data_IF_091256524925
#
_entry.id   IF_091256524925
#
_cell.length_a   1.000
_cell.length_b   1.000
_cell.length_c   1.000
_cell.angle_alpha   90.00
_cell.angle_beta   90.00
_cell.angle_gamma   90.00
#
_symmetry.space_group_name_H-M   'P 1'
#
loop_
_entity.id
_entity.type
_entity.pdbx_description
1 polymer ?
#
# COMPACT_ATOMS: atom_id res chain seq x y z
N UNK A 1 6.78 15.82 88.48
CA UNK A 1 5.45 15.49 88.60
C UNK A 1 4.74 15.78 87.55
N UNK A 2 4.19 14.75 86.84
CA UNK A 2 3.34 14.35 85.35
C UNK A 2 4.09 14.86 84.49
N UNK A 3 4.18 14.03 83.49
CA UNK A 3 3.82 14.06 81.97
C UNK A 3 1.98 13.81 82.27
N UNK A 4 0.89 14.13 81.57
CA UNK A 4 1.27 13.58 79.77
C UNK A 4 1.03 14.67 78.84
N UNK A 5 0.97 13.98 77.73
CA UNK A 5 0.89 13.40 76.11
C UNK A 5 0.05 14.97 75.28
N UNK A 6 1.01 15.13 74.10
CA UNK A 6 0.21 15.33 72.95
C UNK A 6 0.74 14.86 72.25
N UNK A 7 -0.55 14.09 70.92
CA UNK A 7 0.20 13.06 70.03
C UNK A 7 0.08 13.59 68.63
N UNK A 8 1.19 12.83 68.06
CA UNK A 8 1.99 12.67 66.36
C UNK A 8 0.60 12.80 65.43
N UNK A 9 0.65 13.68 64.42
CA UNK A 9 0.42 13.17 63.20
C UNK A 9 1.51 14.33 61.96
N UNK A 10 2.30 12.85 61.80
CA UNK A 10 3.39 12.52 60.64
C UNK A 10 2.66 12.79 59.26
N UNK A 11 2.65 14.06 58.26
CA UNK A 11 2.05 13.37 57.09
C UNK A 11 2.58 12.63 56.14
N UNK A 12 2.60 11.48 55.51
CA UNK A 12 2.96 10.79 54.51
C UNK A 12 3.42 11.67 53.73
N UNK A 13 4.53 11.22 52.94
CA UNK A 13 5.06 11.85 51.62
C UNK A 13 4.66 11.23 50.52
N UNK A 14 4.01 11.82 49.61
CA UNK A 14 3.43 10.68 48.19
C UNK A 14 4.41 10.72 47.20
N UNK A 15 4.70 9.57 47.27
CA UNK A 15 5.62 9.03 46.30
C UNK A 15 4.69 8.91 44.96
N UNK A 16 5.68 9.72 43.96
CA UNK A 16 4.69 9.59 42.37
C UNK A 16 5.45 8.65 41.99
N UNK A 17 4.73 7.53 41.75
CA UNK A 17 5.56 7.01 40.48
C UNK A 17 5.27 7.50 39.19
N UNK A 18 5.90 7.68 38.63
CA UNK A 18 5.99 7.87 37.19
C UNK A 18 5.71 6.53 36.11
N UNK A 19 4.62 6.13 35.68
CA UNK A 19 4.09 5.07 34.99
C UNK A 19 4.91 5.71 33.86
N UNK A 20 5.76 5.32 33.34
CA UNK A 20 6.10 5.13 32.05
C UNK A 20 4.78 4.07 30.71
N UNK A 21 4.13 4.93 30.85
CA UNK A 21 3.10 3.85 29.46
C UNK A 21 4.18 3.86 27.98
N UNK A 22 4.51 2.95 27.78
CA UNK A 22 5.47 2.75 26.34
C UNK A 22 4.27 2.51 25.77
N UNK A 23 4.15 3.66 24.86
CA UNK A 23 2.97 3.27 23.80
C UNK A 23 4.00 2.52 22.71
N UNK A 24 3.28 1.26 22.73
CA UNK A 24 3.21 0.41 22.06
C UNK A 24 2.98 0.68 20.66
N UNK A 25 3.12 1.56 19.71
CA UNK A 25 2.71 1.42 18.43
C UNK A 25 2.42 0.38 17.97
N UNK A 26 0.99 0.27 17.23
CA UNK A 26 0.71 -0.78 16.94
C UNK A 26 1.57 -1.14 15.33
N UNK A 27 2.28 -2.35 16.00
CA UNK A 27 3.23 -3.02 14.60
C UNK A 27 1.85 -3.02 13.59
N UNK A 28 2.36 -1.99 12.49
CA UNK A 28 1.26 -2.79 10.89
C UNK A 28 1.26 -4.08 10.85
N UNK A 29 0.64 -4.50 9.92
CA UNK A 29 0.47 -5.85 10.02
C UNK A 29 1.24 -6.32 9.04
N UNK A 30 2.11 -6.74 9.52
CA UNK A 30 3.32 -7.53 8.39
C UNK A 30 2.44 -9.17 8.15
N UNK A 31 2.61 -8.68 6.36
CA UNK A 31 2.28 -10.32 6.23
C UNK A 31 3.22 -11.06 6.64
N UNK A 32 2.35 -12.20 7.50
CA UNK A 32 3.10 -13.32 8.05
C UNK A 32 3.03 -14.63 6.78
N UNK A 33 4.95 -14.37 6.53
CA UNK A 33 4.85 -16.15 5.63
C UNK A 33 4.37 -16.82 6.84
N UNK A 34 3.85 -17.92 6.69
CA UNK A 34 4.26 -19.20 7.22
C UNK A 34 5.63 -19.67 7.44
N UNK A 35 5.53 -20.24 8.94
CA UNK A 35 6.75 -20.51 9.71
C UNK A 35 7.32 -21.35 9.38
N UNK A 36 8.76 -21.35 7.80
CA UNK A 36 9.38 -22.13 7.80
C UNK A 36 9.30 -22.63 5.96
N UNK A 37 8.36 -21.57 5.20
CA UNK A 37 8.48 -21.70 3.56
C UNK A 37 9.77 -21.04 3.62
N UNK A 38 10.20 -21.90 2.01
CA UNK A 38 11.48 -20.75 1.64
C UNK A 38 10.74 -19.45 0.78
N UNK A 39 11.39 -18.87 1.39
CA UNK A 39 11.66 -17.28 1.08
C UNK A 39 12.28 -17.21 -0.37
N UNK A 40 13.73 -17.39 -0.46
CA UNK A 40 14.57 -17.76 -1.72
C UNK A 40 15.42 -19.11 -1.88
N UNK A 41 16.28 -19.23 -2.81
CA UNK A 41 17.29 -20.32 -3.24
C UNK A 41 17.81 -20.39 -2.29
N UNK A 42 18.14 -21.75 -1.85
CA UNK A 42 19.43 -22.08 -1.08
C UNK A 42 21.00 -21.27 -1.10
N UNK A 43 21.34 -20.25 -0.05
CA UNK A 43 22.44 -19.93 0.42
C UNK A 43 22.12 -18.50 -0.15
N UNK A 44 21.43 -17.89 -1.04
CA UNK A 44 20.81 -16.43 -1.58
C UNK A 44 20.08 -15.57 -0.32
N UNK A 45 20.92 -14.45 -0.04
CA UNK A 45 20.47 -13.52 0.64
C UNK A 45 18.82 -13.03 0.64
N UNK A 46 17.89 -13.09 1.59
CA UNK A 46 16.90 -13.06 1.46
C UNK A 46 15.75 -11.93 2.39
N UNK A 47 16.91 -11.09 2.60
CA UNK A 47 16.31 -9.59 3.17
C UNK A 47 17.77 -8.50 3.01
N UNK A 48 17.06 -7.09 2.81
CA UNK A 48 17.91 -6.06 2.83
C UNK A 48 17.53 -5.16 3.88
N UNK A 49 18.01 -4.70 5.08
CA UNK A 49 17.80 -4.16 6.12
C UNK A 49 16.42 -4.48 6.51
N UNK A 50 15.13 -3.73 6.80
CA UNK A 50 13.88 -4.18 6.93
C UNK A 50 13.15 -4.39 5.72
N UNK A 51 13.28 -4.87 4.19
CA UNK A 51 12.83 -5.08 3.30
C UNK A 51 12.87 -6.91 2.79
N UNK A 52 12.04 -7.70 3.30
CA UNK A 52 11.95 -9.01 2.56
C UNK A 52 11.97 -9.04 0.80
N UNK A 53 13.18 -9.94 0.48
CA UNK A 53 13.41 -9.81 -0.80
C UNK A 53 13.00 -11.85 -1.27
N UNK A 54 12.13 -12.08 -1.45
CA UNK A 54 11.95 -12.95 -1.94
C UNK A 54 11.96 -13.67 -3.38
N UNK A 55 12.21 -14.70 -3.76
CA UNK A 55 12.58 -15.21 -5.36
C UNK A 55 10.96 -15.24 -5.71
N UNK A 56 10.91 -14.47 -7.28
CA UNK A 56 12.22 -14.41 -8.35
C UNK A 56 13.02 -13.13 -7.51
N UNK A 57 12.92 -12.30 -6.91
CA UNK A 57 14.07 -11.18 -6.69
C UNK A 57 14.74 -11.98 -5.89
N UNK A 58 16.41 -11.27 -5.88
CA UNK A 58 17.01 -11.46 -4.83
C UNK A 58 18.74 -10.55 -5.26
N UNK A 59 19.48 -11.05 -4.58
CA UNK A 59 20.56 -10.13 -4.09
C UNK A 59 21.79 -10.72 -4.63
N UNK A 60 22.83 -10.20 -5.04
CA UNK A 60 24.30 -11.07 -4.98
C UNK A 60 24.39 -11.73 -6.35
N UNK A 61 24.79 -12.95 -6.59
CA UNK A 61 25.23 -13.69 -7.46
C UNK A 61 23.84 -14.24 -8.66
N UNK A 62 24.32 -14.09 -9.80
CA UNK A 62 23.12 -14.41 -10.89
C UNK A 62 22.43 -15.95 -10.74
N UNK A 63 22.73 -16.62 -9.96
CA UNK A 63 22.18 -17.68 -9.26
C UNK A 63 20.68 -17.50 -8.26
N UNK A 64 20.78 -16.41 -7.68
CA UNK A 64 19.94 -16.03 -6.55
C UNK A 64 18.47 -15.30 -6.76
N UNK A 65 18.45 -14.84 -8.14
CA UNK A 65 17.47 -14.17 -9.15
C UNK A 65 16.91 -14.80 -9.74
N UNK A 66 15.98 -14.27 -10.68
CA UNK A 66 15.49 -14.69 -12.19
C UNK A 66 16.06 -13.64 -12.90
N UNK A 67 16.58 -13.32 -14.04
CA UNK A 67 16.67 -12.54 -15.24
C UNK A 67 15.95 -11.73 -15.02
N UNK A 68 16.08 -9.96 -14.93
CA UNK A 68 15.03 -8.96 -14.74
C UNK A 68 14.81 -8.77 -13.56
N UNK A 69 15.21 -9.60 -12.41
CA UNK A 69 14.82 -9.32 -10.91
C UNK A 69 15.48 -9.33 -9.93
N UNK A 70 16.81 -8.76 -10.41
CA UNK A 70 18.00 -8.17 -9.53
C UNK A 70 17.83 -7.18 -8.77
N UNK A 71 18.21 -7.22 -7.77
CA UNK A 71 18.39 -5.84 -6.82
C UNK A 71 19.59 -5.93 -6.32
N UNK A 72 19.85 -4.31 -5.74
CA UNK A 72 21.05 -4.17 -5.22
C UNK A 72 20.83 -3.47 -3.92
N UNK A 73 21.48 -4.62 -2.38
CA UNK A 73 21.64 -3.85 -1.66
C UNK A 73 22.45 -2.87 -1.25
N UNK A 74 22.31 -1.96 -1.10
CA UNK A 74 23.41 -0.78 -0.46
C UNK A 74 23.05 -0.62 1.15
N UNK A 75 24.71 -1.29 1.70
CA UNK A 75 24.95 -1.25 2.84
C UNK A 75 26.32 -0.07 3.22
N UNK A 76 26.30 0.85 2.13
CA UNK A 76 27.82 1.68 2.31
C UNK A 76 27.16 2.92 3.56
N UNK A 77 25.80 3.34 3.39
CA UNK A 77 24.96 4.22 4.82
C UNK A 77 24.30 3.12 5.52
N UNK A 78 23.69 3.12 6.59
CA UNK A 78 23.47 3.26 8.14
C UNK A 78 21.76 3.99 7.05
N UNK A 79 20.51 3.17 7.43
CA UNK A 79 20.37 1.95 7.27
C UNK A 79 20.49 1.67 5.93
N UNK A 80 21.07 -0.35 5.92
CA UNK A 80 20.91 -0.82 4.18
C UNK A 80 19.48 0.01 3.50
N UNK A 81 20.06 -0.33 2.01
CA UNK A 81 18.77 0.63 1.43
C UNK A 81 18.73 -0.79 0.07
N UNK A 82 17.58 -1.03 -0.18
CA UNK A 82 16.85 -2.16 -1.44
C UNK A 82 16.64 -1.12 -2.49
N UNK A 83 17.75 -0.96 -3.67
CA UNK A 83 17.47 -0.22 -4.81
C UNK A 83 17.24 -0.89 -5.85
N UNK A 84 16.31 -0.73 -7.07
CA UNK A 84 15.94 -0.91 -8.06
C UNK A 84 16.23 -0.72 -9.65
N UNK A 85 16.85 -1.65 -10.34
CA UNK A 85 17.48 -0.58 -11.82
C UNK A 85 18.81 0.00 -11.64
N UNK A 86 18.44 1.17 -12.21
CA UNK A 86 19.69 2.18 -12.04
C UNK A 86 20.07 2.77 -10.53
N UNK A 87 19.53 2.51 -9.54
CA UNK A 87 19.37 2.46 -8.19
C UNK A 87 18.80 3.87 -7.74
N UNK A 88 17.83 4.59 -8.79
CA UNK A 88 17.05 5.40 -8.86
C UNK A 88 15.73 5.47 -7.44
N UNK A 89 15.01 4.15 -7.46
CA UNK A 89 14.66 3.70 -7.27
C UNK A 89 15.00 3.00 -5.73
N UNK A 90 14.08 3.46 -4.98
CA UNK A 90 14.29 2.65 -3.29
C UNK A 90 13.17 1.80 -2.90
N UNK A 91 13.20 0.40 -2.90
CA UNK A 91 12.43 -0.61 -2.91
C UNK A 91 12.43 -0.43 -0.99
N UNK A 92 10.58 -0.50 -1.30
CA UNK A 92 10.15 -0.80 0.46
C UNK A 92 9.57 -2.16 0.93
N UNK A 93 9.08 -2.54 0.08
CA UNK A 93 8.35 -3.52 -0.12
C UNK A 93 8.06 -4.52 -1.39
N UNK A 94 7.78 -5.85 -0.99
CA UNK A 94 7.91 -6.92 -2.47
C UNK A 94 6.54 -7.93 -1.89
N UNK A 95 5.43 -7.75 -2.64
CA UNK A 95 4.43 -8.92 -2.91
C UNK A 95 4.41 -9.82 -3.34
N UNK A 96 4.77 -11.00 -3.00
CA UNK A 96 4.58 -11.80 -4.14
C UNK A 96 2.84 -12.23 -4.46
N UNK A 97 1.99 -12.47 -3.34
CA UNK A 97 0.30 -12.29 -3.37
C UNK A 97 0.12 -11.26 -4.22
N UNK A 98 0.12 -9.83 -3.96
CA UNK A 98 -0.50 -8.81 -5.41
C UNK A 98 0.25 -8.67 -6.45
N UNK A 99 1.24 -9.56 -6.59
CA UNK A 99 3.01 -9.05 -7.96
C UNK A 99 3.07 -7.68 -7.65
N UNK A 100 3.21 -7.04 -6.91
CA UNK A 100 3.46 -5.64 -6.76
C UNK A 100 5.11 -5.32 -5.87
N UNK A 101 5.72 -4.24 -6.36
CA UNK A 101 6.91 -4.33 -5.93
C UNK A 101 6.46 -2.56 -5.11
N UNK A 102 6.94 -1.78 -4.07
CA UNK A 102 6.49 -0.81 -3.70
C UNK A 102 7.96 -0.20 -3.64
N UNK A 103 7.71 0.79 -4.36
CA UNK A 103 9.23 1.88 -4.42
C UNK A 103 9.13 3.54 -3.76
N UNK A 104 10.20 4.19 -3.64
CA UNK A 104 10.14 5.19 -3.74
C UNK A 104 10.93 5.81 -4.40
N UNK A 105 10.44 6.81 -5.23
CA UNK A 105 10.94 7.88 -5.98
C UNK A 105 11.75 9.05 -5.82
N UNK A 106 12.52 9.43 -5.86
CA UNK A 106 13.41 10.49 -4.81
C UNK A 106 13.03 11.99 -5.42
N UNK A 107 13.12 11.83 -7.01
CA UNK A 107 12.58 12.72 -7.88
C UNK A 107 11.26 13.18 -8.82
N UNK A 108 11.05 14.17 -8.30
CA UNK A 108 9.82 14.75 -8.92
C UNK A 108 9.90 14.74 -10.67
N UNK A 109 9.22 14.45 -11.00
CA UNK A 109 9.45 14.30 -13.03
C UNK A 109 9.46 15.54 -13.37
N UNK A 110 8.59 16.74 -12.86
CA UNK A 110 8.98 18.26 -13.11
C UNK A 110 8.72 19.25 -12.02
N UNK A 111 9.79 19.66 -11.67
CA UNK A 111 9.54 20.87 -10.59
C UNK A 111 10.48 21.85 -11.00
N UNK A 112 10.12 23.19 -11.57
CA UNK A 112 10.51 24.28 -12.13
C UNK A 112 9.55 25.42 -11.73
N UNK A 113 10.13 26.53 -11.33
CA UNK A 113 9.87 27.32 -11.48
C UNK A 113 10.24 28.58 -13.15
N UNK A 114 10.52 28.14 -14.07
CA UNK A 114 11.02 28.66 -15.40
C UNK A 114 10.24 28.04 -16.32
N UNK A 115 9.85 29.54 -17.06
CA UNK A 115 8.81 29.26 -17.98
C UNK A 115 8.81 28.47 -19.36
N UNK A 116 7.72 27.39 -19.19
CA UNK A 116 8.15 26.43 -20.50
C UNK A 116 8.21 27.30 -21.74
N UNK A 117 9.00 26.54 -22.36
CA UNK A 117 8.71 27.02 -24.20
C UNK A 117 8.07 26.97 -24.82
N UNK A 118 8.00 27.94 -25.82
CA UNK A 118 6.57 27.63 -26.64
C UNK A 118 5.92 26.35 -27.24
N UNK A 119 5.24 26.03 -27.08
CA UNK A 119 4.51 24.69 -26.97
C UNK A 119 4.37 24.02 -25.72
N UNK A 120 5.11 24.24 -25.01
CA UNK A 120 4.87 23.08 -23.77
C UNK A 120 6.84 22.68 -23.34
N UNK A 121 7.00 21.60 -22.80
CA UNK A 121 7.63 21.28 -21.79
C UNK A 121 7.56 19.52 -21.88
N UNK A 122 8.59 18.88 -22.43
CA UNK A 122 8.67 17.43 -22.27
C UNK A 122 9.51 16.57 -21.04
N UNK A 123 8.93 16.17 -20.27
CA UNK A 123 9.62 15.26 -19.35
C UNK A 123 9.74 14.08 -19.20
N UNK A 124 10.53 13.53 -18.73
CA UNK A 124 10.75 11.95 -18.80
C UNK A 124 10.70 11.18 -17.34
N UNK A 125 9.86 10.57 -17.54
CA UNK A 125 9.51 9.70 -15.92
C UNK A 125 10.13 8.50 -15.98
N UNK A 126 10.97 7.99 -14.84
CA UNK A 126 12.24 7.59 -14.75
C UNK A 126 12.21 6.41 -15.83
N UNK A 127 13.53 5.76 -16.25
CA UNK A 127 13.95 4.87 -17.21
C UNK A 127 13.88 3.71 -16.58
N UNK A 128 14.19 3.62 -15.36
CA UNK A 128 14.83 2.27 -14.24
C UNK A 128 14.48 0.92 -14.19
N UNK A 129 12.99 1.10 -13.95
CA UNK A 129 11.64 -0.06 -14.33
C UNK A 129 11.09 -0.83 -15.43
N UNK A 130 11.61 0.19 -16.89
CA UNK A 130 11.40 -0.41 -17.64
C UNK A 130 11.61 -1.67 -19.12
N UNK A 131 13.19 -1.09 -18.49
CA UNK A 131 13.88 -2.33 -19.20
C UNK A 131 14.58 -3.67 -18.40
N UNK A 132 13.25 -3.43 -17.07
CA UNK A 132 13.33 -5.10 -16.45
C UNK A 132 11.81 -5.28 -15.95
N UNK A 133 11.04 -4.76 -17.16
CA UNK A 133 9.40 -5.92 -17.36
C UNK A 133 8.73 -5.22 -16.32
N UNK A 134 8.60 -4.23 -15.39
CA UNK A 134 7.58 -3.78 -14.66
C UNK A 134 6.84 -2.57 -15.20
N UNK A 135 5.80 -2.56 -14.37
CA UNK A 135 4.52 -2.13 -15.08
C UNK A 135 4.12 -0.80 -13.66
N UNK A 136 3.99 0.37 -14.65
CA UNK A 136 3.16 1.18 -13.43
C UNK A 136 1.87 0.69 -13.11
N UNK A 137 1.37 0.68 -11.57
CA UNK A 137 -0.06 0.07 -11.98
C UNK A 137 -1.04 1.12 -11.72
N UNK A 138 -2.19 0.49 -11.90
CA UNK A 138 -2.99 2.05 -12.03
C UNK A 138 -3.99 2.18 -11.05
N UNK A 139 -3.25 2.07 -9.86
CA UNK A 139 -3.25 2.41 -7.86
C UNK A 139 -2.51 3.49 -7.64
N UNK A 140 -1.66 3.71 -9.04
CA UNK A 140 -0.94 5.50 -8.94
C UNK A 140 -2.09 6.80 -9.42
N UNK A 141 -1.55 7.78 -9.00
CA UNK A 141 -2.05 8.86 -9.41
C UNK A 141 -1.31 9.95 -10.02
N UNK A 142 -1.38 10.60 -11.52
CA UNK A 142 -0.94 11.38 -11.68
C UNK A 142 -1.35 12.94 -10.70
N UNK A 143 -0.18 13.45 -10.24
CA UNK A 143 -0.68 14.73 -9.04
C UNK A 143 -0.02 16.08 -10.09
N UNK A 144 -0.92 17.02 -10.01
CA UNK A 144 -0.17 18.38 -10.91
C UNK A 144 -0.68 19.46 -10.19
N UNK A 145 0.47 20.42 -9.58
CA UNK A 145 0.19 21.66 -9.00
C UNK A 145 1.06 22.37 -9.56
N UNK A 146 0.19 23.56 -9.59
CA UNK A 146 0.64 25.37 -10.35
C UNK A 146 -0.41 25.90 -11.07
N UNK A 147 0.07 26.98 -11.75
CA UNK A 147 -1.08 27.90 -11.75
C UNK A 147 -1.72 28.06 -13.37
N UNK A 148 -2.95 27.37 -13.84
CA UNK A 148 -2.68 27.35 -15.07
C UNK A 148 -1.97 26.29 -15.88
N UNK A 149 -1.82 25.05 -15.08
CA UNK A 149 -1.00 24.32 -16.08
C UNK A 149 -1.93 23.16 -16.25
N UNK A 150 -1.26 22.37 -17.34
CA UNK A 150 -1.40 21.03 -17.93
C UNK A 150 -0.81 20.03 -17.82
N UNK A 151 -0.57 18.84 -17.49
CA UNK A 151 0.37 17.61 -17.69
C UNK A 151 0.02 16.72 -17.97
N UNK A 152 -0.14 16.13 -19.01
CA UNK A 152 -0.40 14.62 -19.54
C UNK A 152 0.67 13.72 -19.68
N UNK A 153 0.71 12.39 -18.94
CA UNK A 153 1.36 11.47 -18.94
C UNK A 153 1.05 10.47 -19.82
N UNK A 154 1.93 10.09 -21.13
CA UNK A 154 1.93 8.99 -21.83
C UNK A 154 2.78 7.44 -21.49
N UNK A 155 1.69 7.02 -22.16
CA UNK A 155 2.99 5.09 -22.38
C UNK A 155 2.62 4.61 -23.71
N UNK A 156 2.96 3.64 -23.80
CA UNK A 156 3.12 2.62 -25.19
C UNK A 156 2.33 1.37 -24.37
N UNK A 157 0.96 1.52 -25.06
CA UNK A 157 -0.20 0.33 -24.84
C UNK A 157 0.26 -0.69 -26.09
N UNK A 158 1.10 -2.18 -25.46
CA UNK A 158 1.15 -3.22 -26.40
C UNK A 158 -0.05 -3.33 -27.08
N UNK A 159 0.50 -3.64 -28.71
CA UNK A 159 -0.76 -3.42 -29.85
C UNK A 159 -1.22 -1.91 -30.20
N UNK A 160 -0.62 -0.61 -29.84
CA UNK A 160 -0.73 0.57 -30.23
C UNK A 160 0.17 0.84 -31.02
N UNK A 161 0.27 1.47 -31.87
CA UNK A 161 1.52 2.13 -32.86
C UNK A 161 2.22 3.54 -32.38
N UNK A 162 1.51 4.81 -31.70
CA UNK A 162 1.21 5.39 -30.98
C UNK A 162 0.92 5.47 -29.80
N UNK A 163 2.11 6.66 -29.06
CA UNK A 163 1.80 6.69 -27.08
C UNK A 163 0.14 6.82 -26.97
N UNK A 164 -0.42 6.43 -25.97
CA UNK A 164 -1.79 6.69 -25.61
C UNK A 164 -1.48 7.36 -24.71
N UNK A 165 -2.31 8.83 -24.32
CA UNK A 165 -2.74 9.00 -22.81
C UNK A 165 -3.34 8.16 -21.76
N UNK A 166 -2.71 8.15 -20.76
CA UNK A 166 -2.74 6.68 -19.63
C UNK A 166 -3.23 8.77 -18.47
N UNK A 167 -2.67 9.35 -18.20
CA UNK A 167 -3.70 10.14 -17.59
C UNK A 167 -2.86 11.76 -17.78
N UNK A 168 -4.13 12.50 -17.38
CA UNK A 168 -3.77 13.82 -17.37
C UNK A 168 -4.81 14.69 -16.55
N UNK A 169 -4.27 16.12 -16.15
CA UNK A 169 -4.52 16.77 -15.35
C UNK A 169 -4.08 18.31 -15.46
N UNK A 170 -5.43 19.28 -15.16
CA UNK A 170 -4.64 20.34 -15.16
C UNK A 170 -5.47 21.34 -13.97
N UNK A 171 -4.84 22.25 -14.16
CA UNK A 171 -5.28 23.39 -12.90
C UNK A 171 -5.35 24.80 -13.37
N UNK A 172 -6.52 25.50 -12.57
CA UNK A 172 -6.67 26.31 -13.10
C UNK A 172 -6.74 27.69 -12.26
N UNK A 173 -6.27 28.94 -12.17
CA UNK A 173 -6.64 29.83 -11.44
C UNK A 173 -7.37 31.33 -11.76
N UNK A 174 -8.10 31.62 -11.32
CA UNK A 174 -8.55 33.10 -11.47
C UNK A 174 -7.45 34.39 -11.61
N UNK A 175 -7.52 35.38 -12.45
CA UNK A 175 -6.63 36.54 -12.56
C UNK A 175 -7.41 37.36 -11.41
N UNK A 176 -6.78 37.48 -10.72
CA UNK A 176 -7.69 38.54 -9.32
C UNK A 176 -6.91 40.05 -9.75
N UNK A 177 -8.35 40.60 -10.69
CA UNK A 177 -7.86 42.22 -10.69
C UNK A 177 -7.93 42.86 -9.44
N UNK A 178 -7.23 43.54 -8.98
CA UNK A 178 -7.20 44.53 -7.57
C UNK A 178 -8.33 44.70 -7.03
N UNK A 179 -8.97 44.08 -6.24
CA UNK A 179 -10.23 44.47 -5.69
C UNK A 179 -9.45 44.97 -4.01
N UNK A 180 -8.76 45.92 -4.12
CA UNK A 180 -8.67 46.73 -3.00
C UNK A 180 -7.65 46.20 -1.85
N UNK A 181 -6.35 45.28 -2.16
CA UNK A 181 -5.18 45.31 -1.29
C UNK A 181 -5.30 44.08 -0.71
N UNK A 182 -6.21 42.75 -0.80
CA UNK A 182 -6.06 42.10 -0.26
C UNK A 182 -5.67 41.08 -1.14
N UNK A 183 -4.09 40.58 -1.19
CA UNK A 183 -2.99 39.61 -2.12
C UNK A 183 -3.76 38.33 -1.13
N UNK A 184 -4.74 37.84 -2.25
CA UNK A 184 -4.96 36.04 -1.83
C UNK A 184 -3.87 35.20 -1.92
N UNK A 185 -2.58 35.91 -1.66
CA UNK A 185 -1.75 34.75 -1.37
C UNK A 185 -1.15 35.22 0.32
N UNK A 186 -1.78 34.27 0.75
CA UNK A 186 -1.54 34.23 2.65
C UNK A 186 -1.59 32.88 3.01
N UNK A 187 -1.58 31.46 1.83
CA UNK A 187 -0.62 30.76 1.99
C UNK A 187 0.57 30.14 2.41
N UNK A 188 1.19 30.96 1.76
CA UNK A 188 2.61 30.76 1.68
C UNK A 188 3.57 31.10 3.14
N UNK A 189 2.89 32.44 3.89
CA UNK A 189 3.70 33.00 4.62
C UNK A 189 3.20 32.36 6.29
N UNK A 190 2.23 31.21 6.14
CA UNK A 190 2.10 30.88 7.81
C UNK A 190 2.45 29.23 7.96
N UNK A 191 3.46 28.93 6.78
CA UNK A 191 3.63 27.45 7.10
C UNK A 191 3.02 26.19 7.35
N UNK A 192 2.00 26.42 7.04
CA UNK A 192 0.69 25.13 6.83
C UNK A 192 0.36 24.60 5.46
N UNK A 193 1.02 23.33 5.77
CA UNK A 193 1.14 22.09 5.16
C UNK A 193 -0.72 22.17 4.15
N UNK A 194 -0.77 22.26 2.98
CA UNK A 194 -2.32 22.06 2.25
C UNK A 194 -2.03 20.91 2.32
N UNK A 195 -2.90 19.54 2.75
CA UNK A 195 -2.93 18.40 3.20
C UNK A 195 -3.88 17.79 2.43
N UNK A 196 -4.54 18.59 1.83
CA UNK A 196 -5.83 18.34 0.61
C UNK A 196 -5.93 19.04 -0.82
N UNK A 197 -5.69 18.27 -2.03
CA UNK A 197 -5.81 18.78 -2.97
C UNK A 197 -7.30 19.55 -3.21
N UNK A 198 -7.87 20.14 -2.54
CA UNK A 198 -9.09 20.64 -2.26
C UNK A 198 -9.29 21.57 -1.10
N UNK A 199 -8.17 22.98 -2.14
CA UNK A 199 -8.36 23.87 -0.91
C UNK A 199 -9.45 24.69 -1.95
N UNK A 200 -10.67 25.31 -0.93
CA UNK A 200 -11.50 26.41 -1.04
C UNK A 200 -10.96 27.44 -0.80
N UNK A 201 -9.80 27.90 -0.54
CA UNK A 201 -8.79 29.28 -0.77
C UNK A 201 -7.80 28.91 -1.97
N UNK A 202 -8.53 29.78 -2.90
CA UNK A 202 -7.50 29.77 -3.99
C UNK A 202 -6.29 30.17 -3.96
N UNK A 203 -5.46 29.75 -3.19
CA UNK A 203 -3.77 30.15 -2.85
C UNK A 203 -3.31 29.44 -3.30
N UNK A 204 -3.83 27.84 -4.33
CA UNK A 204 -2.81 26.47 -5.16
C UNK A 204 -3.86 26.13 -5.42
N UNK A 205 -4.04 25.47 -6.52
CA UNK A 205 -5.12 24.07 -7.38
C UNK A 205 -3.74 23.39 -7.48
N UNK A 206 -3.81 22.07 -7.21
CA UNK A 206 -3.84 21.25 -7.65
C UNK A 206 -4.80 19.94 -7.82
N UNK A 207 -4.40 19.46 -9.26
CA UNK A 207 -5.40 18.10 -9.41
C UNK A 207 -4.95 16.72 -9.79
N UNK A 208 -5.16 15.89 -9.06
CA UNK A 208 -5.12 14.46 -9.15
C UNK A 208 -5.90 13.41 -10.17
N UNK A 209 -5.37 13.01 -10.76
CA UNK A 209 -6.03 11.92 -11.59
C UNK A 209 -5.64 10.24 -11.45
N UNK A 210 -6.14 9.12 -11.06
CA UNK A 210 -5.90 7.71 -11.19
C UNK A 210 -4.98 7.88 -13.07
N UNK A 211 -4.31 6.75 -12.72
CA UNK A 211 -3.83 5.99 -13.87
C UNK A 211 -4.40 5.00 -14.84
N UNK A 212 -4.90 5.11 -16.40
CA UNK A 212 -5.93 4.59 -16.91
C UNK A 212 -4.99 3.51 -17.22
N UNK A 213 -5.22 1.98 -16.10
CA UNK A 213 -4.79 0.86 -16.97
C UNK A 213 -3.07 0.39 -16.27
N UNK A 214 -2.74 -0.27 -16.11
CA UNK A 214 -1.27 -0.73 -16.61
C UNK A 214 -0.58 -0.40 -17.50
N UNK A 215 0.26 0.24 -16.84
CA UNK A 215 1.24 0.76 -18.16
C UNK A 215 2.33 0.99 -18.25
N UNK A 216 3.41 0.99 -19.16
CA UNK A 216 4.31 1.05 -19.29
C UNK A 216 4.62 2.15 -20.19
N UNK A 217 4.76 3.65 -18.90
CA UNK A 217 5.32 5.13 -19.35
C UNK A 217 6.28 5.00 -20.36
N UNK A 218 5.95 5.87 -21.72
CA UNK A 218 7.44 5.87 -22.66
C UNK A 218 8.53 7.40 -22.20
N UNK A 219 7.70 7.50 -20.73
CA UNK A 219 8.83 8.54 -19.93
C UNK A 219 8.68 9.80 -21.09
N UNK A 220 7.25 10.07 -21.31
CA UNK A 220 7.18 11.52 -22.07
C UNK A 220 6.02 12.14 -21.11
N UNK A 221 6.28 12.69 -20.23
CA UNK A 221 5.09 13.61 -19.77
C UNK A 221 5.11 15.23 -20.37
N UNK A 222 4.17 15.64 -21.21
CA UNK A 222 4.28 16.67 -21.29
C UNK A 222 3.02 17.27 -20.73
N UNK A 223 3.98 18.91 -20.63
CA UNK A 223 3.73 19.90 -19.41
C UNK A 223 3.08 21.02 -20.52
N UNK A 224 2.29 21.83 -20.20
CA UNK A 224 2.02 22.60 -21.19
C UNK A 224 1.04 24.25 -20.35
N UNK A 225 1.31 25.43 -20.44
CA UNK A 225 0.85 26.32 -19.73
C UNK A 225 -0.41 26.59 -20.71
N UNK A 226 -1.92 26.75 -20.08
CA UNK A 226 -2.92 27.37 -20.61
C UNK A 226 -3.05 28.65 -20.88
N UNK A 227 -3.23 28.74 -22.23
CA UNK A 227 -3.74 30.85 -22.44
C UNK A 227 -2.43 31.57 -22.35
N UNK A 228 -1.60 31.30 -22.53
CA UNK A 228 0.03 32.05 -22.83
C UNK A 228 -0.04 33.24 -23.86
N UNK A 229 -1.65 34.21 -22.97
CA UNK A 229 -1.59 35.58 -23.58
C UNK A 229 -2.03 36.43 -22.75
N UNK A 230 -1.45 36.12 -21.50
CA UNK A 230 -1.26 36.79 -20.17
C UNK A 230 0.42 37.80 -20.03
N UNK A 231 0.25 38.67 -20.22
CA UNK A 231 1.32 39.90 -19.70
C UNK A 231 2.16 39.18 -18.71
N UNK A 232 3.33 38.65 -19.16
CA UNK A 232 4.93 37.64 -18.29
C UNK A 232 4.94 38.37 -16.99
N UNK A 233 4.54 39.57 -16.84
CA UNK A 233 4.70 40.63 -16.39
C UNK A 233 3.96 41.00 -14.89
N UNK A 234 3.22 40.25 -14.34
CA UNK A 234 2.25 40.07 -13.41
C UNK A 234 1.57 38.56 -12.76
N UNK A 235 2.57 37.56 -13.33
CA UNK A 235 2.23 36.15 -12.91
C UNK A 235 3.55 36.02 -11.98
N UNK A 236 2.99 35.89 -10.41
CA UNK A 236 3.78 35.34 -9.24
C UNK A 236 4.45 34.16 -9.91
N UNK A 237 5.86 34.21 -9.09
CA UNK A 237 6.81 33.19 -9.37
C UNK A 237 5.50 31.82 -8.54
N UNK A 238 5.11 31.19 -9.32
CA UNK A 238 4.16 29.45 -8.96
C UNK A 238 4.81 28.61 -9.52
N UNK A 239 5.76 27.62 -8.33
CA UNK A 239 6.06 26.75 -8.76
C UNK A 239 5.26 25.37 -9.35
N UNK A 240 5.58 25.18 -10.93
CA UNK A 240 4.96 23.78 -11.41
C UNK A 240 5.50 22.36 -10.65
N UNK A 241 5.00 21.66 -10.18
CA UNK A 241 4.97 20.04 -9.33
C UNK A 241 4.62 19.44 -10.10
N UNK A 242 4.82 18.38 -10.80
CA UNK A 242 4.52 17.17 -11.89
C UNK A 242 5.03 15.96 -10.87
N UNK A 243 4.47 14.82 -10.33
CA UNK A 243 5.00 13.87 -9.93
C UNK A 243 3.50 12.67 -10.35
N UNK A 244 4.02 11.62 -10.33
CA UNK A 244 3.03 10.12 -10.42
C UNK A 244 3.63 9.59 -9.05
N UNK A 245 2.86 9.41 -7.91
CA UNK A 245 2.28 8.88 -6.68
C UNK A 245 1.34 7.75 -6.43
N UNK A 246 1.36 6.89 -5.64
CA UNK A 246 0.16 5.91 -5.10
C UNK A 246 -0.84 6.64 -4.81
N UNK A 247 -2.10 5.92 -4.87
CA UNK A 247 -3.47 6.77 -4.43
C UNK A 247 -3.07 7.09 -3.16
N UNK A 248 -3.56 8.02 -2.81
CA UNK A 248 -4.01 8.93 -1.03
C UNK A 248 -2.66 9.31 -0.66
N UNK A 249 -1.48 8.99 -1.14
CA UNK A 249 -0.39 9.68 -0.72
C UNK A 249 -0.15 11.32 -0.09
N UNK A 250 -0.87 11.54 -1.10
CA UNK A 250 -0.64 13.43 -1.14
C UNK A 250 -2.09 13.67 -0.32
N UNK A 251 -3.17 13.24 -0.19
CA UNK A 251 -4.13 13.38 1.28
C UNK A 251 -3.65 13.22 2.22
N UNK A 252 -2.22 12.36 2.97
CA UNK A 252 -2.30 11.95 4.09
C UNK A 252 -0.97 12.71 4.24
N UNK A 253 -0.02 13.19 3.53
CA UNK A 253 1.50 14.21 3.38
C UNK A 253 1.20 15.85 3.17
N UNK A 254 0.08 15.65 1.70
CA UNK A 254 -0.14 17.26 1.35
C UNK A 254 1.29 17.27 0.08
N UNK A 255 0.96 18.64 -0.53
CA UNK A 255 2.07 18.98 -1.28
C UNK A 255 3.09 19.27 -0.42
N UNK A 256 4.22 18.53 -1.00
CA UNK A 256 5.49 19.54 -0.74
C UNK A 256 5.79 20.81 -1.08
N UNK A 257 6.71 21.78 -0.59
CA UNK A 257 6.83 23.30 -0.81
C UNK A 257 8.19 22.97 -1.67
N UNK A 258 7.99 23.67 -2.71
CA UNK A 258 9.12 24.50 -4.03
C UNK A 258 10.58 23.92 -3.77
N UNK A 259 10.99 23.61 -2.12
CA UNK A 259 12.77 23.49 -2.63
C UNK A 259 12.78 22.33 -1.69
N UNK A 260 12.04 20.93 -1.46
CA UNK A 260 12.03 19.78 -0.35
C UNK A 260 12.13 18.70 -1.38
N UNK A 261 13.11 17.77 -1.33
CA UNK A 261 12.89 16.33 -2.19
C UNK A 261 12.23 15.74 -2.00
N UNK A 262 11.39 14.80 -2.60
CA UNK A 262 10.27 14.54 -2.52
C UNK A 262 10.25 13.17 -2.84
N UNK A 263 9.98 12.57 -1.99
CA UNK A 263 10.07 11.12 -1.63
C UNK A 263 8.25 10.21 -1.57
N UNK A 264 8.19 10.34 -2.91
CA UNK A 264 7.41 9.66 -3.27
C UNK A 264 6.98 8.33 -3.45
N UNK A 265 5.84 7.44 -2.61
CA UNK A 265 5.92 6.19 -3.16
C UNK A 265 5.16 5.69 -4.51
N UNK A 266 5.77 4.64 -5.16
CA UNK A 266 5.39 4.14 -6.32
C UNK A 266 5.11 2.80 -6.35
N UNK A 267 3.82 2.68 -6.75
CA UNK A 267 3.67 0.94 -6.71
C UNK A 267 3.67 0.64 -8.29
N UNK A 268 4.23 -0.18 -8.14
CA UNK A 268 5.04 -0.86 -9.52
C UNK A 268 4.45 -2.72 -9.63
N UNK A 269 3.84 -2.76 -10.37
CA UNK A 269 3.33 -4.18 -11.22
C UNK A 269 4.69 -5.58 -11.66
N UNK A 270 4.88 -6.21 -11.50
CA UNK A 270 5.67 -7.30 -12.25
C UNK A 270 5.08 -8.44 -12.40
N UNK A 271 5.59 -9.19 -14.06
CA UNK A 271 5.25 -10.40 -14.32
C UNK A 271 6.03 -11.03 -14.75
N UNK A 272 5.89 -13.00 -14.63
CA UNK A 272 7.06 -13.40 -15.08
C UNK A 272 6.50 -14.03 -17.09
N UNK A 273 7.86 -13.35 -17.61
CA UNK A 273 8.18 -13.98 -19.00
C UNK A 273 8.48 -15.25 -18.93
N UNK A 274 8.19 -16.17 -19.95
CA UNK A 274 8.25 -17.62 -20.53
C UNK A 274 8.81 -17.82 -22.00
N UNK A 275 10.30 -17.67 -21.89
CA UNK A 275 10.74 -17.81 -24.00
C UNK A 275 9.51 -16.40 -24.34
N UNK A 276 9.41 -17.83 -25.44
CA UNK A 276 8.21 -16.66 -26.85
C UNK A 276 6.72 -17.24 -26.52
N UNK A 277 6.49 -17.50 -25.59
CA UNK A 277 5.53 -18.03 -24.64
C UNK A 277 4.03 -17.30 -25.01
N UNK A 278 2.91 -17.61 -26.01
CA UNK A 278 2.08 -16.55 -26.38
C UNK A 278 1.06 -16.15 -25.29
N UNK A 279 1.65 -14.58 -25.39
CA UNK A 279 1.44 -13.58 -24.04
C UNK A 279 -0.36 -13.33 -23.75
N UNK A 280 -1.04 -14.10 -24.60
CA UNK A 280 -2.68 -13.90 -23.95
C UNK A 280 -3.13 -14.93 -23.91
N UNK A 281 -2.50 -15.96 -23.93
CA UNK A 281 -3.26 -17.30 -23.03
C UNK A 281 -3.59 -17.83 -21.61
N UNK A 282 -4.19 -18.24 -21.01
CA UNK A 282 -5.03 -18.61 -19.85
C UNK A 282 -3.94 -18.82 -18.51
N UNK A 283 -2.79 -19.16 -19.20
CA UNK A 283 -1.49 -19.95 -18.51
C UNK A 283 -1.53 -21.69 -18.86
N UNK A 284 -0.70 -21.81 -19.82
CA UNK A 284 -0.93 -23.69 -20.12
C UNK A 284 -0.94 -24.30 -18.55
N UNK A 285 -1.06 -25.30 -18.73
CA UNK A 285 -0.17 -26.17 -17.83
C UNK A 285 1.23 -26.06 -17.64
N UNK A 286 1.75 -25.99 -19.11
CA UNK A 286 3.27 -26.07 -19.52
C UNK A 286 3.50 -25.12 -18.68
N UNK A 287 3.35 -23.96 -18.95
CA UNK A 287 3.74 -22.36 -18.33
C UNK A 287 3.90 -22.62 -16.83
N UNK A 288 2.61 -22.97 -16.44
CA UNK A 288 2.03 -23.25 -14.95
C UNK A 288 3.70 -24.39 -14.35
N UNK A 289 3.43 -25.51 -14.82
CA UNK A 289 4.58 -26.08 -14.27
C UNK A 289 6.35 -25.98 -14.42
N UNK A 290 6.57 -24.96 -15.67
CA UNK A 290 7.35 -24.12 -15.96
C UNK A 290 7.51 -22.95 -14.32
N UNK A 291 6.82 -22.26 -14.30
CA UNK A 291 7.10 -20.98 -13.30
C UNK A 291 6.97 -21.36 -11.54
N UNK A 292 5.58 -21.82 -11.68
CA UNK A 292 5.07 -22.28 -10.20
C UNK A 292 5.63 -23.62 -9.66
N UNK A 293 6.49 -23.78 -9.08
CA UNK A 293 7.20 -24.86 -8.21
C UNK A 293 6.56 -24.96 -7.05
N UNK A 294 6.20 -25.05 -6.36
CA UNK A 294 5.20 -25.12 -5.07
C UNK A 294 3.76 -25.94 -5.98
N UNK A 295 3.59 -26.87 -5.04
CA UNK A 295 2.25 -27.20 -4.90
C UNK A 295 1.18 -26.03 -4.31
N UNK A 296 -0.26 -26.30 -4.34
CA UNK A 296 -1.48 -25.66 -4.29
C UNK A 296 -0.92 -24.23 -4.48
N UNK A 297 -0.81 -24.18 -6.02
CA UNK A 297 -0.42 -23.35 -6.48
C UNK A 297 -1.60 -22.85 -7.89
N UNK A 298 -1.57 -21.79 -8.39
CA UNK A 298 -2.48 -20.98 -9.39
C UNK A 298 -2.05 -20.51 -9.99
N UNK A 299 -2.14 -20.08 -11.74
CA UNK A 299 -1.50 -19.28 -12.65
C UNK A 299 -2.46 -18.00 -13.22
N UNK A 300 -1.96 -17.24 -13.41
CA UNK A 300 -2.49 -16.23 -14.41
C UNK A 300 -1.82 -15.12 -15.36
N UNK A 301 -2.41 -15.12 -16.24
CA UNK A 301 -1.64 -14.37 -17.26
C UNK A 301 -1.84 -12.60 -17.26
N UNK A 302 -1.38 -12.06 -17.30
CA UNK A 302 -1.02 -10.79 -17.36
C UNK A 302 -0.38 -9.91 -18.60
N UNK A 303 -0.15 -8.98 -18.70
CA UNK A 303 -0.13 -8.34 -20.15
C UNK A 303 0.57 -8.42 -20.85
N UNK A 304 1.86 -8.65 -20.47
CA UNK A 304 3.28 -9.40 -21.16
C UNK A 304 3.70 -10.94 -20.39
N UNK A 305 3.25 -11.22 -19.48
CA UNK A 305 3.62 -12.33 -18.64
C UNK A 305 2.67 -13.11 -17.78
N UNK A 306 3.61 -13.93 -16.79
CA UNK A 306 2.32 -14.49 -15.93
C UNK A 306 2.81 -14.19 -14.38
N UNK A 307 2.08 -14.68 -13.53
CA UNK A 307 2.09 -14.35 -11.79
C UNK A 307 1.73 -15.60 -11.43
N UNK A 308 2.31 -16.34 -10.58
CA UNK A 308 1.81 -17.73 -9.56
C UNK A 308 1.41 -16.82 -8.54
N UNK A 309 0.42 -17.89 -7.91
CA UNK A 309 -0.65 -17.21 -6.55
C UNK A 309 -0.60 -18.47 -5.76
N UNK A 310 -0.93 -18.58 -4.79
CA UNK A 310 -1.02 -19.66 -3.70
C UNK A 310 -2.29 -19.62 -3.73
N UNK A 311 -2.97 -21.07 -3.67
CA UNK A 311 -4.37 -21.06 -3.35
C UNK A 311 -4.96 -20.84 -2.29
N UNK A 312 -6.51 -20.21 -2.27
CA UNK A 312 -7.12 -19.75 -1.14
C UNK A 312 -6.80 -21.02 0.24
N UNK A 313 -6.29 -20.22 1.21
CA UNK A 313 -5.91 -21.14 2.84
C UNK A 313 -4.76 -21.34 2.69
N UNK A 314 -3.77 -20.90 1.52
CA UNK A 314 -2.12 -21.20 1.47
C UNK A 314 -1.20 -19.67 1.54
N UNK A 315 -0.17 -19.34 1.80
CA UNK A 315 0.13 -18.19 1.92
C UNK A 315 1.91 -18.61 1.48
N UNK A 316 2.62 -17.87 1.18
CA UNK A 316 4.19 -18.04 0.70
C UNK A 316 4.93 -17.87 -0.12
N UNK A 317 5.58 -18.56 -1.11
CA UNK A 317 6.39 -18.58 -2.21
C UNK A 317 6.10 -19.65 -3.40
N UNK A 318 5.23 -19.07 -4.61
CA UNK A 318 4.85 -20.59 -5.60
C UNK A 318 5.61 -20.60 -6.24
N UNK A 319 6.91 -19.70 -6.27
CA UNK A 319 8.20 -20.08 -6.99
C UNK A 319 9.00 -21.22 -6.67
N UNK A 320 8.75 -21.71 -5.80
CA UNK A 320 9.66 -22.25 -4.91
C UNK A 320 9.20 -23.74 -4.73
N UNK A 321 9.61 -24.77 -4.17
CA UNK A 321 9.31 -26.35 -3.99
C UNK A 321 8.93 -26.20 -2.70
N UNK A 322 7.71 -26.52 -1.79
CA UNK A 322 7.53 -26.51 -0.54
C UNK A 322 7.11 -25.01 -0.10
N UNK A 323 6.86 -24.34 -1.09
CA UNK A 323 7.36 -22.68 -0.95
C UNK A 323 5.51 -22.09 -0.58
N UNK A 324 4.25 -22.80 -1.13
CA UNK A 324 2.98 -22.18 -0.53
C UNK A 324 2.77 -23.30 0.89
N UNK A 325 2.55 -22.78 2.03
CA UNK A 325 2.03 -23.08 3.13
C UNK A 325 0.68 -23.01 3.58
N UNK A 326 0.41 -24.14 4.14
CA UNK A 326 -1.14 -24.15 4.71
C UNK A 326 -1.08 -22.66 5.79
N UNK A 327 -2.33 -22.05 5.71
CA UNK A 327 -2.50 -20.69 6.58
C UNK A 327 -2.93 -21.16 7.72
N UNK A 328 -2.22 -20.84 8.90
CA UNK A 328 -3.08 -21.62 10.35
C UNK A 328 -3.35 -20.20 10.91
N UNK A 329 -4.67 -20.18 10.58
CA UNK A 329 -5.55 -18.76 11.07
C UNK A 329 -5.83 -19.08 12.68
N UNK A 330 -5.97 -20.41 13.47
CA UNK A 330 -5.98 -19.64 14.80
C UNK A 330 -4.38 -19.74 15.36
N UNK A 331 -3.85 -19.18 14.81
CA UNK A 331 -2.66 -17.82 15.29
C UNK A 331 -2.76 -17.06 14.78
N UNK A 332 -3.31 -16.58 13.89
CA UNK A 332 -3.73 -15.22 13.16
C UNK A 332 -3.93 -14.27 14.38
N UNK A 333 -3.97 -12.93 14.58
CA UNK A 333 -4.66 -11.94 15.51
C UNK A 333 -5.94 -12.22 15.26
N UNK A 334 -6.51 -12.22 16.59
CA UNK A 334 -8.39 -12.17 16.15
C UNK A 334 -9.31 -11.34 15.54
N UNK A 335 -8.34 -9.88 14.93
CA UNK A 335 -8.93 -9.28 13.97
C UNK A 335 -8.92 -9.78 12.25
N UNK A 336 -8.13 -10.84 12.08
CA UNK A 336 -7.77 -11.32 10.85
C UNK A 336 -8.43 -12.61 10.75
N UNK A 337 -8.35 -13.60 11.92
CA UNK A 337 -9.38 -14.65 11.69
C UNK A 337 -10.65 -14.16 11.49
N UNK A 338 -11.19 -14.79 10.14
CA UNK A 338 -12.66 -14.17 10.25
C UNK A 338 -13.60 -15.12 10.78
N UNK A 339 -14.17 -14.42 12.20
CA UNK A 339 -15.24 -14.25 13.06
C UNK A 339 -15.28 -15.79 13.77
N UNK A 340 -14.03 -16.27 14.47
CA UNK A 340 -14.26 -17.41 15.37
C UNK A 340 -14.22 -16.94 16.81
N UNK A 341 -15.50 -16.92 17.12
CA UNK A 341 -16.10 -16.50 18.99
C UNK A 341 -15.50 -18.17 19.68
N UNK A 342 -15.51 -18.90 18.78
CA UNK A 342 -15.16 -20.31 19.78
C UNK A 342 -14.06 -21.12 19.76
N UNK A 343 -13.65 -22.32 19.97
CA UNK A 343 -12.47 -23.02 19.36
C UNK A 343 -12.08 -23.27 18.43
N UNK A 344 -10.93 -22.44 17.81
CA UNK A 344 -10.53 -22.46 16.06
C UNK A 344 -9.56 -23.76 16.56
N UNK A 345 -9.60 -24.53 14.85
CA UNK A 345 -9.02 -25.95 15.03
C UNK A 345 -8.52 -25.59 13.59
N UNK A 346 -7.23 -25.65 13.13
CA UNK A 346 -6.41 -25.68 12.08
C UNK A 346 -6.70 -26.59 11.00
N UNK A 347 -6.73 -26.61 9.75
CA UNK A 347 -6.78 -27.43 8.86
C UNK A 347 -6.28 -27.42 7.82
N UNK A 348 -6.13 -28.22 6.86
CA UNK A 348 -5.28 -28.21 5.81
C UNK A 348 -6.25 -27.22 4.89
N UNK A 349 -5.88 -26.50 4.37
CA UNK A 349 -6.71 -25.37 3.37
C UNK A 349 -7.55 -24.83 4.11
N UNK A 350 -7.50 -24.59 5.49
CA UNK A 350 -9.12 -23.69 5.95
C UNK A 350 -8.95 -24.48 7.31
N UNK A 351 -9.94 -23.76 8.42
CA UNK A 351 -9.78 -23.70 9.56
C UNK A 351 -11.65 -24.26 10.19
N UNK A 352 -11.78 -25.05 11.09
CA UNK A 352 -12.93 -25.39 11.74
C UNK A 352 -12.95 -24.02 12.92
N UNK A 353 -13.77 -23.70 13.15
CA UNK A 353 -14.73 -22.95 14.40
C UNK A 353 -16.03 -23.84 15.09
N UNK A 354 -15.45 -24.40 16.31
CA UNK A 354 -16.73 -24.74 16.90
C UNK A 354 -16.54 -24.39 18.08
N UNK A 355 -18.09 -24.68 18.78
CA UNK A 355 -18.65 -24.35 20.24
C UNK A 355 -17.83 -24.98 21.57
N UNK A 356 -17.17 -24.44 21.78
CA UNK A 356 -16.56 -25.24 23.43
C UNK A 356 -17.21 -26.41 23.71
N UNK A 357 -16.83 -27.33 24.42
CA UNK A 357 -17.26 -28.72 25.07
C UNK A 357 -18.56 -28.27 26.16
N UNK A 358 -19.92 -28.41 26.32
CA UNK A 358 -21.13 -28.23 26.88
C UNK A 358 -22.06 -27.12 25.58
N UNK A 359 -21.13 -26.37 24.84
CA UNK A 359 -22.13 -25.33 24.13
C UNK A 359 -22.55 -25.70 22.70
N UNK A 360 -24.09 -24.91 22.12
CA UNK A 360 -24.19 -25.02 21.19
C UNK A 360 -24.81 -24.36 20.73
N UNK A 361 -24.72 -24.37 19.44
CA UNK A 361 -24.79 -23.00 18.42
C UNK A 361 -23.96 -22.10 17.11
N UNK A 362 -23.75 -20.83 17.14
CA UNK A 362 -23.35 -20.61 15.75
C UNK A 362 -21.50 -19.98 16.19
N UNK A 363 -20.73 -20.36 16.46
CA UNK A 363 -19.31 -20.52 16.70
C UNK A 363 -18.32 -18.83 16.07
N UNK A 364 -19.36 -18.64 14.60
CA UNK A 364 -18.94 -17.53 14.10
C UNK A 364 -19.72 -16.03 14.20
N UNK A 365 -20.32 -16.34 15.33
CA UNK A 365 -21.08 -15.05 16.28
C UNK A 365 -21.08 -14.80 17.43
N UNK A 366 -20.51 -13.97 17.75
CA UNK A 366 -19.79 -13.63 18.89
C UNK A 366 -21.35 -13.56 19.88
N UNK A 367 -20.88 -14.21 20.64
CA UNK A 367 -22.38 -14.77 21.79
C UNK A 367 -23.09 -16.00 21.33
N UNK A 368 -22.90 -16.66 19.91
CA UNK A 368 -23.60 -17.54 19.65
C UNK A 368 -23.06 -19.20 20.04
N UNK A 369 -22.34 -19.56 20.83
CA UNK A 369 -22.08 -20.25 21.47
C UNK A 369 -22.84 -20.31 22.87
N UNK A 370 -24.05 -20.80 23.39
CA UNK A 370 -24.75 -21.12 24.39
C UNK A 370 -24.97 -22.56 25.03
N UNK A 371 -24.90 -22.34 26.52
CA UNK A 371 -24.56 -23.87 27.55
C UNK A 371 -26.40 -24.58 27.10
N UNK A 372 -25.51 -25.85 26.59
CA UNK A 372 -26.88 -26.65 26.54
C UNK A 372 -27.20 -27.06 27.87
N UNK A 373 -27.95 -27.10 28.78
CA UNK A 373 -28.74 -27.78 29.67
C UNK A 373 -29.60 -29.25 29.47
N UNK A 374 -29.23 -30.27 29.64
CA UNK A 374 -29.56 -31.38 29.67
C UNK A 374 -30.65 -31.85 30.50
N UNK A 375 -30.51 -31.57 31.70
CA UNK A 375 -31.30 -31.61 32.94
C UNK A 375 -32.84 -31.13 32.96
N UNK A 376 -33.02 -29.67 32.10
CA UNK A 376 -34.35 -29.45 31.86
C UNK A 376 -34.93 -29.05 30.45
N UNK A 377 -34.11 -29.22 29.36
CA UNK A 377 -34.48 -29.13 27.59
C UNK A 377 -34.24 -27.47 27.20
N UNK A 378 -33.47 -26.29 28.16
CA UNK A 378 -33.68 -25.51 27.88
C UNK A 378 -32.38 -24.93 27.68
N UNK A 379 -32.55 -23.69 26.48
CA UNK A 379 -31.14 -23.01 26.47
C UNK A 379 -31.11 -22.30 27.48
N UNK A 380 -29.68 -22.46 28.14
CA UNK A 380 -29.46 -20.58 28.84
C UNK A 380 -28.65 -20.03 28.27
N UNK A 381 -29.28 -19.10 27.28
CA UNK A 381 -28.35 -17.76 26.48
C UNK A 381 -28.07 -17.10 27.83
N UNK A 382 -27.01 -16.50 27.82
CA UNK A 382 -26.61 -14.86 28.71
C UNK A 382 -26.76 -13.92 28.29
N UNK A 383 -27.99 -13.86 28.01
CA UNK A 383 -28.28 -12.79 27.60
C UNK A 383 -28.43 -11.48 28.50
N UNK A 384 -27.36 -10.71 28.38
CA UNK A 384 -27.39 -9.44 29.12
C UNK A 384 -29.09 -8.92 28.63
N UNK A 385 -29.84 -8.63 29.77
CA UNK A 385 -31.19 -8.37 29.94
C UNK A 385 -31.26 -6.86 29.53
N UNK A 386 -31.76 -6.76 28.34
CA UNK A 386 -32.43 -5.55 27.89
C UNK A 386 -33.96 -6.31 27.31
N UNK A 387 -34.89 -6.06 28.21
CA UNK A 387 -36.48 -6.49 27.82
C UNK A 387 -36.76 -6.06 26.32
N UNK A 388 -37.30 -7.14 25.85
CA UNK A 388 -38.68 -6.90 25.61
C UNK A 388 -39.25 -8.36 24.64
N UNK A 389 -40.21 -9.38 25.57
CA UNK A 389 -41.64 -9.82 25.04
C UNK A 389 -41.32 -10.64 23.43
N UNK A 390 -41.06 -11.63 22.91
CA UNK A 390 -42.44 -12.26 21.94
C UNK A 390 -42.48 -13.66 22.75
N UNK A 391 -43.64 -14.12 22.35
CA UNK A 391 -44.53 -15.44 22.66
C UNK A 391 -44.72 -16.49 21.64
N UNK A 392 -44.46 -17.63 22.05
CA UNK A 392 -43.69 -18.96 21.08
C UNK A 392 -44.75 -19.32 20.01
N UNK A 393 -44.72 -19.22 19.22
CA UNK A 393 -45.69 -19.76 17.68
C UNK A 393 -44.52 -19.59 16.19
N UNK A 394 -43.50 -20.49 16.55
CA UNK A 394 -43.09 -20.85 14.70
C UNK A 394 -41.63 -21.37 15.29
N UNK A 395 -41.77 -23.00 15.42
CA UNK A 395 -40.56 -23.22 14.92
C UNK A 395 -41.02 -23.86 13.55
N UNK A 396 -40.50 -23.92 12.30
CA UNK A 396 -40.15 -24.52 10.99
C UNK A 396 -39.43 -23.39 10.08
N UNK A 397 -38.57 -24.23 9.55
CA UNK A 397 -38.35 -23.53 8.44
C UNK A 397 -37.33 -22.40 8.24
N UNK A 398 -36.02 -22.67 7.61
CA UNK A 398 -34.97 -21.74 7.20
C UNK A 398 -34.05 -21.29 8.21
N UNK A 399 -32.98 -22.01 8.06
CA UNK A 399 -31.70 -21.16 8.32
C UNK A 399 -30.74 -22.30 7.78
#
# INVERSE_FOLDING_TARGET
MMSPTSAAVLLPAAATALLVMALQLPAAAATTWPQGAPIGLPGCDTTCGSVRVPYPFGIGPSGCYRPGFNLTCDTRHGPARLLLGDGTLRVTDISLRNGTVRVISKDLIINTTDDFPPGGFNASFGRAFREHGYLLSDRNELVVSGCNVMATLFAHIAGAENPKTISGCATFCPKVDDIGGVSMFTGLSTGKEVKRCSSASGDFTCCKKPLFRRSRPDGVVEAKWFNSGMDHNMELEGVVSVLVAEEGWVDDNGLPYVHEFVEAPLLLEWEMTVGDAPKHDNCSEDVRRMLCKSEHTSCSAKIAGYVCHCDPGYDGNPYLEGGCQDINECKLPSEMIAECFGECFNTIGSYQCLCPPGTIGNPLIKGGCVHYNFTTGQYTSLTFCGRTSWTRSSLINSC
#
